data_IF_343260729591
#
_entry.id   IF_343260729591
#
_cell.length_a   1.000
_cell.length_b   1.000
_cell.length_c   1.000
_cell.angle_alpha   90.00
_cell.angle_beta   90.00
_cell.angle_gamma   90.00
#
_symmetry.space_group_name_H-M   'P 1'
#
loop_
_entity.id
_entity.type
_entity.pdbx_description
1 polymer ?
#
# COMPACT_ATOMS: atom_id res chain seq x y z
N UNK A 1 -15.33 -6.28 -8.03
CA UNK A 1 -16.37 -7.94 -7.23
C UNK A 1 -17.69 -8.20 -7.51
N UNK A 2 -18.59 -6.58 -7.32
CA UNK A 2 -19.75 -6.64 -7.73
C UNK A 2 -20.00 -7.02 -9.37
N UNK A 3 -19.32 -6.95 -10.65
CA UNK A 3 -18.81 -7.18 -11.97
C UNK A 3 -18.99 -8.80 -12.03
N UNK A 4 -17.95 -9.60 -11.10
CA UNK A 4 -17.90 -10.73 -11.19
C UNK A 4 -19.15 -11.54 -10.92
N UNK A 5 -19.84 -11.57 -9.87
CA UNK A 5 -21.04 -11.39 -9.38
C UNK A 5 -22.57 -10.89 -9.18
N UNK A 6 -22.78 -10.87 -10.49
CA UNK A 6 -23.94 -9.62 -10.45
C UNK A 6 -25.31 -10.46 -9.77
N UNK A 7 -25.24 -11.54 -8.84
CA UNK A 7 -26.45 -12.34 -8.57
C UNK A 7 -26.32 -11.97 -7.01
N UNK A 8 -25.51 -11.47 -6.31
CA UNK A 8 -24.67 -11.21 -5.22
C UNK A 8 -25.45 -9.87 -4.89
N UNK A 9 -26.29 -9.58 -3.66
CA UNK A 9 -26.79 -8.17 -3.04
C UNK A 9 -25.39 -7.95 -1.59
N UNK A 10 -24.74 -6.77 -1.81
CA UNK A 10 -23.73 -6.07 -1.00
C UNK A 10 -25.02 -4.88 -0.19
N UNK A 11 -24.62 -5.07 1.20
CA UNK A 11 -25.38 -4.30 1.81
C UNK A 11 -23.71 -3.87 2.48
N UNK A 12 -23.20 -2.67 2.09
CA UNK A 12 -22.64 -1.88 2.37
C UNK A 12 -22.68 -0.70 3.78
N UNK A 13 -21.68 -0.82 5.03
CA UNK A 13 -21.87 -0.18 5.98
C UNK A 13 -20.76 0.40 6.19
N UNK A 14 -20.60 1.84 6.36
CA UNK A 14 -19.93 3.23 6.53
C UNK A 14 -20.24 4.35 6.68
N UNK A 15 -19.49 5.55 7.06
CA UNK A 15 -19.85 6.50 7.71
C UNK A 15 -20.75 7.49 6.79
N UNK A 16 -21.17 8.70 7.44
CA UNK A 16 -22.14 9.14 6.64
C UNK A 16 -21.25 10.06 5.57
N UNK A 17 -22.38 9.86 4.10
CA UNK A 17 -21.61 10.86 3.15
C UNK A 17 -20.70 9.74 2.65
N UNK A 18 -20.08 8.71 2.76
CA UNK A 18 -18.90 8.32 2.28
C UNK A 18 -19.18 6.89 0.88
N UNK A 19 -20.78 7.69 0.66
CA UNK A 19 -21.35 6.18 -0.37
C UNK A 19 -20.57 6.43 -2.08
N UNK A 20 -19.82 5.11 -2.06
CA UNK A 20 -19.38 4.82 -3.89
C UNK A 20 -20.88 3.74 -4.04
N UNK A 21 -21.38 4.63 -5.20
CA UNK A 21 -22.33 3.79 -5.74
C UNK A 21 -21.65 2.21 -6.51
N UNK A 22 -21.95 0.80 -5.96
CA UNK A 22 -21.72 -0.14 -6.48
C UNK A 22 -22.95 -0.69 -6.86
N UNK A 23 -22.95 -1.69 -8.30
CA UNK A 23 -23.95 -1.82 -8.44
C UNK A 23 -24.66 -2.98 -7.79
N UNK A 24 -25.75 -3.32 -7.60
CA UNK A 24 -26.49 -4.76 -6.88
C UNK A 24 -25.93 -3.93 -5.33
N UNK A 25 -25.78 -2.76 -4.92
CA UNK A 25 -25.46 -2.79 -3.11
C UNK A 25 -26.76 -1.71 -3.02
N UNK A 26 -26.78 -1.82 -1.27
CA UNK A 26 -27.36 -1.04 -0.66
C UNK A 26 -26.42 -0.24 0.30
N UNK A 27 -26.13 1.14 0.53
CA UNK A 27 -25.80 1.62 1.65
C UNK A 27 -26.38 1.90 2.86
N UNK A 28 -25.89 1.51 3.76
CA UNK A 28 -26.09 1.84 5.50
C UNK A 28 -25.50 2.79 6.31
N UNK A 29 -25.58 3.94 6.45
CA UNK A 29 -24.73 4.52 6.86
C UNK A 29 -24.46 4.26 8.62
N UNK A 30 -23.70 3.96 9.23
CA UNK A 30 -23.15 3.94 10.25
C UNK A 30 -22.47 5.47 11.08
N UNK A 31 -23.76 5.76 11.76
CA UNK A 31 -23.48 6.79 12.58
C UNK A 31 -22.00 6.98 13.44
N UNK A 32 -21.98 7.90 13.52
CA UNK A 32 -19.92 8.32 14.43
C UNK A 32 -20.48 8.22 15.71
N UNK A 33 -21.08 6.92 15.93
CA UNK A 33 -21.36 5.97 17.80
C UNK A 33 -20.03 6.13 17.95
N UNK A 34 -19.84 5.95 19.30
CA UNK A 34 -19.15 6.11 20.27
C UNK A 34 -18.21 4.08 20.25
N UNK A 35 -17.48 3.90 20.43
CA UNK A 35 -16.94 1.88 20.13
C UNK A 35 -17.85 1.52 20.79
N UNK A 36 -18.78 1.75 21.67
CA UNK A 36 -19.70 0.66 22.10
C UNK A 36 -20.59 0.26 20.81
N UNK A 37 -21.13 1.71 20.68
CA UNK A 37 -22.14 1.69 19.59
C UNK A 37 -21.83 0.42 18.37
N UNK A 38 -20.82 0.73 17.77
CA UNK A 38 -20.20 -0.01 16.67
C UNK A 38 -19.72 -1.43 17.05
N UNK A 39 -19.50 -1.76 18.30
CA UNK A 39 -19.06 -3.20 18.37
C UNK A 39 -20.16 -3.94 19.20
N UNK A 40 -21.20 -3.22 19.40
CA UNK A 40 -21.99 -3.65 20.46
C UNK A 40 -23.40 -3.88 19.86
N UNK A 41 -24.21 -3.19 19.17
CA UNK A 41 -25.45 -2.86 18.75
C UNK A 41 -24.78 -3.24 17.51
N UNK A 42 -24.43 -2.95 16.08
CA UNK A 42 -24.21 -3.37 14.83
C UNK A 42 -24.57 -4.80 14.56
N UNK A 43 -23.85 -5.74 15.38
CA UNK A 43 -23.67 -6.78 15.30
C UNK A 43 -25.10 -7.35 15.48
N UNK A 44 -25.50 -6.99 16.21
CA UNK A 44 -27.52 -7.54 16.48
C UNK A 44 -28.11 -7.39 15.09
N UNK A 45 -28.46 -5.88 14.59
CA UNK A 45 -28.53 -5.18 13.56
C UNK A 45 -27.79 -6.30 12.24
N UNK A 46 -26.59 -6.26 11.96
CA UNK A 46 -26.31 -7.43 10.88
C UNK A 46 -26.56 -9.15 10.96
N UNK A 47 -27.04 -9.30 12.04
CA UNK A 47 -27.08 -10.80 12.35
C UNK A 47 -28.71 -10.64 11.94
N UNK A 48 -29.82 -9.92 12.24
CA UNK A 48 -31.21 -9.76 12.20
C UNK A 48 -31.17 -10.03 10.55
N UNK A 49 -30.18 -9.59 9.55
CA UNK A 49 -30.37 -9.39 8.39
C UNK A 49 -29.86 -10.67 7.71
N UNK A 50 -29.47 -11.44 8.24
CA UNK A 50 -29.08 -12.85 7.78
C UNK A 50 -28.22 -13.00 7.09
N UNK A 51 -26.98 -12.25 6.98
CA UNK A 51 -26.37 -12.19 5.79
C UNK A 51 -25.76 -13.43 5.24
N UNK A 52 -25.08 -14.15 3.90
CA UNK A 52 -24.65 -15.30 3.99
C UNK A 52 -22.84 -15.08 4.08
N UNK A 53 -22.36 -13.91 4.22
CA UNK A 53 -21.37 -13.87 4.82
C UNK A 53 -20.75 -11.95 5.01
N UNK A 54 -19.91 -12.43 5.85
CA UNK A 54 -19.49 -10.91 6.38
C UNK A 54 -18.17 -10.57 6.24
N UNK A 55 -17.49 -9.18 4.99
CA UNK A 55 -16.34 -9.05 4.87
C UNK A 55 -15.70 -7.86 5.59
N UNK A 56 -15.12 -7.63 6.35
CA UNK A 56 -14.46 -7.20 6.88
C UNK A 56 -12.84 -6.20 6.17
N UNK A 57 -12.94 -5.68 5.02
CA UNK A 57 -12.00 -5.52 4.29
C UNK A 57 -10.74 -4.35 5.15
N UNK A 58 -11.00 -3.53 6.24
CA UNK A 58 -10.50 -3.26 7.18
C UNK A 58 -9.94 -3.92 8.43
N UNK A 59 -9.65 -4.75 8.16
CA UNK A 59 -8.99 -5.41 9.05
C UNK A 59 -9.84 -5.87 10.49
N UNK A 60 -10.72 -5.88 10.10
CA UNK A 60 -11.38 -5.56 11.77
C UNK A 60 -13.23 -6.44 11.87
N UNK A 61 -13.36 -7.25 12.73
CA UNK A 61 -14.83 -7.51 12.82
C UNK A 61 -15.68 -6.78 14.24
N UNK A 62 -16.54 -6.23 14.12
CA UNK A 62 -17.49 -5.98 15.57
C UNK A 62 -17.04 -6.95 16.47
N UNK A 63 -17.09 -6.71 17.86
CA UNK A 63 -16.41 -7.69 19.00
C UNK A 63 -17.99 -8.57 19.04
N UNK A 64 -18.65 -8.09 18.73
CA UNK A 64 -19.86 -9.26 18.94
C UNK A 64 -20.56 -10.28 18.01
N UNK A 65 -21.03 -10.95 17.93
CA UNK A 65 -21.22 -12.17 17.28
C UNK A 65 -22.03 -11.65 15.65
N UNK A 66 -21.56 -11.84 14.19
CA UNK A 66 -22.47 -11.18 13.51
C UNK A 66 -23.48 -12.18 12.77
N UNK A 67 -23.18 -13.22 13.56
CA UNK A 67 -23.87 -14.74 13.00
C UNK A 67 -23.97 -15.28 11.47
N UNK A 68 -22.84 -14.91 11.21
CA UNK A 68 -22.49 -15.16 9.58
C UNK A 68 -21.16 -15.77 9.43
N UNK A 69 -20.58 -16.65 8.60
CA UNK A 69 -19.27 -16.75 8.35
C UNK A 69 -18.63 -15.15 7.52
N UNK A 70 -17.17 -15.29 8.10
CA UNK A 70 -16.69 -13.89 8.32
C UNK A 70 -15.36 -13.89 7.51
N UNK A 71 -14.65 -12.85 6.88
CA UNK A 71 -13.52 -13.01 5.98
C UNK A 71 -12.79 -11.49 6.88
N UNK A 72 -11.72 -11.14 6.63
CA UNK A 72 -10.66 -9.67 7.09
C UNK A 72 -9.82 -10.06 6.04
N UNK A 73 -9.40 -8.41 5.87
CA UNK A 73 -8.49 -8.20 4.98
C UNK A 73 -7.37 -7.92 6.26
N UNK A 74 -6.20 -8.08 6.50
CA UNK A 74 -5.19 -7.70 7.02
C UNK A 74 -4.18 -6.86 5.78
N UNK A 75 -4.09 -6.07 5.83
CA UNK A 75 -3.22 -4.86 5.01
C UNK A 75 -2.07 -4.74 5.74
N UNK A 76 -1.35 -4.60 6.96
CA UNK A 76 -0.39 -4.81 7.25
C UNK A 76 -0.04 -4.66 8.75
N UNK A 77 1.06 -4.99 9.42
CA UNK A 77 1.30 -5.30 10.56
C UNK A 77 2.57 -4.81 11.26
N UNK A 78 2.71 -3.73 10.42
CA UNK A 78 3.67 -2.67 10.97
C UNK A 78 3.52 -2.21 12.06
N UNK A 79 2.77 -2.17 13.19
CA UNK A 79 2.38 -1.44 14.41
C UNK A 79 3.18 -2.40 15.06
N UNK A 80 2.86 -3.77 15.07
CA UNK A 80 3.30 -5.53 15.84
C UNK A 80 4.84 -5.27 15.49
N UNK A 81 5.34 -5.37 14.23
CA UNK A 81 6.70 -5.52 14.23
C UNK A 81 7.77 -4.48 14.56
N UNK A 82 7.02 -3.23 14.53
CA UNK A 82 8.05 -2.57 15.66
C UNK A 82 7.38 -0.63 16.22
N UNK A 83 7.09 -1.23 17.30
CA UNK A 83 5.99 -0.03 17.75
C UNK A 83 6.31 1.31 17.92
N UNK A 84 8.07 1.12 17.51
CA UNK A 84 8.54 2.75 18.08
C UNK A 84 8.14 3.31 16.52
N UNK A 85 8.09 3.20 15.69
CA UNK A 85 7.35 3.81 14.02
C UNK A 85 6.49 4.53 14.14
N UNK A 86 5.61 4.27 15.23
CA UNK A 86 4.39 4.99 15.76
C UNK A 86 4.34 5.90 16.83
N UNK A 87 3.20 6.76 17.07
CA UNK A 87 3.12 7.51 18.19
C UNK A 87 2.87 6.58 19.83
N UNK A 88 3.57 6.94 20.34
CA UNK A 88 3.26 6.33 21.98
C UNK A 88 2.33 5.45 22.43
N UNK A 89 1.09 6.02 21.94
CA UNK A 89 -0.20 5.28 22.01
C UNK A 89 -1.30 4.30 21.24
N UNK A 90 -0.78 3.71 21.03
CA UNK A 90 -1.68 2.90 20.37
C UNK A 90 -3.00 2.74 20.90
N UNK A 91 -3.71 2.81 20.00
CA UNK A 91 -5.21 2.72 19.43
C UNK A 91 -6.03 1.46 20.62
N UNK A 92 -6.86 1.45 21.17
CA UNK A 92 -7.33 0.09 21.63
C UNK A 92 -7.64 -0.49 20.79
N UNK A 93 -8.21 0.07 19.12
CA UNK A 93 -8.73 -0.62 18.09
C UNK A 93 -7.48 -1.68 17.96
N UNK A 94 -6.31 -0.98 17.96
CA UNK A 94 -5.12 -2.04 17.81
C UNK A 94 -4.87 -3.26 18.58
N UNK A 95 -4.83 -2.54 19.80
CA UNK A 95 -4.63 -3.58 20.81
C UNK A 95 -5.77 -4.75 20.97
N UNK A 96 -6.75 -4.91 20.86
CA UNK A 96 -7.43 -5.41 21.14
C UNK A 96 -8.86 -5.71 20.09
N UNK A 97 -8.79 -4.82 19.40
CA UNK A 97 -9.74 -5.26 18.24
C UNK A 97 -9.41 -5.68 17.32
N UNK A 98 -8.04 -5.71 16.29
CA UNK A 98 -7.38 -6.60 15.62
C UNK A 98 -7.16 -7.91 15.82
N UNK A 99 -6.60 -7.83 16.87
CA UNK A 99 -5.95 -9.36 17.47
C UNK A 99 -7.17 -10.47 17.79
N UNK A 100 -8.37 -9.87 17.75
CA UNK A 100 -9.59 -10.53 18.09
C UNK A 100 -10.60 -11.15 16.78
N UNK A 101 -10.63 -10.02 16.32
CA UNK A 101 -10.90 -9.99 14.59
C UNK A 101 -10.23 -11.13 14.00
N UNK A 102 -8.71 -11.37 14.09
CA UNK A 102 -7.98 -12.30 13.00
C UNK A 102 -8.48 -13.41 14.08
N UNK A 103 -8.30 -13.72 15.08
CA UNK A 103 -8.07 -15.15 15.70
C UNK A 103 -9.87 -15.64 15.65
N UNK A 104 -10.70 -14.57 15.37
CA UNK A 104 -12.39 -14.94 15.17
C UNK A 104 -12.75 -15.07 13.63
N UNK A 105 -11.89 -14.35 13.01
CA UNK A 105 -12.61 -14.65 11.50
C UNK A 105 -12.66 -16.21 11.06
N UNK A 106 -13.15 -16.53 9.88
CA UNK A 106 -13.00 -17.68 9.49
C UNK A 106 -12.12 -17.96 8.30
N UNK A 107 -11.89 -16.70 7.80
CA UNK A 107 -10.75 -16.73 6.75
C UNK A 107 -9.87 -15.13 6.79
N UNK A 108 -8.59 -15.17 6.66
CA UNK A 108 -8.00 -13.93 6.96
C UNK A 108 -7.11 -14.13 5.60
N UNK A 109 -7.70 -12.40 5.15
CA UNK A 109 -7.09 -12.37 3.44
C UNK A 109 -5.68 -11.51 3.71
N UNK A 110 -4.68 -11.84 3.61
CA UNK A 110 -3.44 -11.45 3.48
C UNK A 110 -2.69 -10.50 2.38
N UNK A 111 -2.40 -9.59 2.40
CA UNK A 111 -1.79 -8.56 0.96
C UNK A 111 -0.54 -9.28 0.25
N UNK A 112 0.16 -10.02 0.94
CA UNK A 112 1.13 -10.41 0.92
C UNK A 112 1.39 -11.83 0.87
N UNK A 113 2.83 -12.80 0.77
CA UNK A 113 3.04 -13.88 1.67
C UNK A 113 3.34 -13.51 2.86
N UNK A 114 4.47 -12.26 2.61
CA UNK A 114 5.29 -11.56 4.08
C UNK A 114 4.19 -11.61 4.78
N UNK A 115 2.98 -10.87 4.65
CA UNK A 115 1.75 -10.43 5.61
C UNK A 115 0.77 -11.92 6.42
N UNK A 116 1.42 -12.69 5.14
CA UNK A 116 0.86 -14.07 5.88
C UNK A 116 1.51 -14.09 6.92
N UNK A 117 2.46 -14.78 6.65
CA UNK A 117 3.76 -15.29 7.68
C UNK A 117 3.97 -13.80 8.55
N UNK A 118 3.89 -12.82 8.79
CA UNK A 118 3.45 -11.95 10.11
C UNK A 118 1.96 -12.54 10.60
N UNK A 119 0.76 -12.66 10.19
CA UNK A 119 -0.27 -12.95 10.78
C UNK A 119 -0.14 -14.39 11.48
N UNK A 120 0.34 -15.32 11.15
CA UNK A 120 1.10 -16.79 11.11
C UNK A 120 1.66 -16.54 12.51
N UNK A 121 3.01 -15.40 12.77
CA UNK A 121 4.02 -15.51 13.45
C UNK A 121 3.25 -14.70 15.10
N UNK A 122 2.94 -13.63 14.52
CA UNK A 122 2.01 -12.75 15.66
C UNK A 122 0.42 -12.93 16.09
N UNK A 123 -0.26 -13.74 15.89
CA UNK A 123 -1.82 -14.27 16.26
C UNK A 123 -1.53 -15.62 15.92
N UNK A 124 -0.37 -16.65 15.74
CA UNK A 124 -0.42 -17.76 16.09
C UNK A 124 -1.78 -18.65 15.18
N UNK A 125 -2.25 -17.96 14.31
CA UNK A 125 -3.74 -18.87 13.85
C UNK A 125 -2.47 -19.66 12.48
N UNK A 126 -3.40 -20.91 12.16
CA UNK A 126 -2.74 -21.59 11.29
C UNK A 126 -3.03 -21.43 9.91
N UNK A 127 -1.59 -20.82 8.70
CA UNK A 127 -1.59 -20.74 7.01
C UNK A 127 -2.39 -20.90 6.40
N UNK A 128 -3.27 -22.33 6.42
CA UNK A 128 -4.95 -23.43 6.20
C UNK A 128 -6.11 -21.91 6.73
N UNK A 129 -5.93 -21.13 7.37
CA UNK A 129 -7.22 -19.97 7.07
C UNK A 129 -6.31 -18.24 6.50
N UNK A 130 -5.25 -18.64 6.30
CA UNK A 130 -5.28 -17.77 4.88
C UNK A 130 -5.06 -17.35 3.67
N UNK A 131 -5.46 -16.58 3.22
CA UNK A 131 -5.34 -16.73 1.71
C UNK A 131 -5.23 -15.25 1.40
N UNK A 132 -3.84 -15.54 0.24
CA UNK A 132 -2.48 -14.24 -0.02
C UNK A 132 -3.94 -13.62 -1.21
N UNK A 133 -4.04 -12.47 -0.93
CA UNK A 133 -4.85 -11.81 -2.10
C UNK A 133 -4.23 -10.13 -2.41
N UNK A 134 -3.45 -10.78 -3.59
CA UNK A 134 -2.12 -9.12 -3.93
C UNK A 134 -3.37 -8.13 -4.19
N UNK A 135 -3.07 -6.81 -3.89
CA UNK A 135 -3.87 -5.43 -4.51
C UNK A 135 -3.29 -5.87 -6.27
N UNK A 136 -3.89 -4.95 -6.66
CA UNK A 136 -3.98 -4.51 -8.13
C UNK A 136 -3.51 -2.74 -8.63
N UNK A 137 -3.28 -2.71 -9.65
CA UNK A 137 -2.71 -1.73 -10.33
C UNK A 137 -3.83 -0.74 -11.04
N UNK A 138 -4.06 0.49 -10.78
CA UNK A 138 -5.18 1.24 -11.59
C UNK A 138 -4.60 0.78 -12.98
N UNK A 139 -5.39 1.21 -14.02
CA UNK A 139 -5.45 1.28 -15.44
C UNK A 139 -4.59 2.60 -15.44
N UNK A 140 -4.88 3.11 -14.68
CA UNK A 140 -4.81 4.89 -14.63
C UNK A 140 -3.27 5.08 -14.61
N UNK A 141 -2.19 3.97 -14.22
CA UNK A 141 -0.84 3.98 -13.91
C UNK A 141 -0.43 3.05 -14.83
N UNK A 142 -0.08 3.90 -16.36
CA UNK A 142 0.63 3.26 -17.38
C UNK A 142 1.68 4.14 -18.15
N UNK A 143 2.55 3.60 -19.03
CA UNK A 143 3.07 4.89 -20.14
C UNK A 143 2.42 5.92 -20.85
N UNK A 144 2.88 6.88 -20.23
CA UNK A 144 2.27 8.15 -21.16
C UNK A 144 2.99 8.90 -22.32
N UNK A 145 2.34 9.63 -23.07
CA UNK A 145 2.98 9.70 -24.14
C UNK A 145 3.83 11.47 -23.92
N UNK A 146 5.32 11.60 -25.09
CA UNK A 146 6.06 12.80 -24.65
C UNK A 146 4.98 14.28 -24.36
N UNK A 147 4.02 14.22 -25.32
CA UNK A 147 3.39 15.84 -25.00
C UNK A 147 2.62 15.75 -23.79
N UNK A 148 1.83 14.73 -23.51
CA UNK A 148 1.59 14.88 -21.96
C UNK A 148 2.49 14.89 -20.49
N UNK A 149 3.81 14.11 -20.92
CA UNK A 149 4.59 14.39 -19.63
C UNK A 149 5.06 15.79 -20.04
N UNK A 150 5.32 16.64 -21.21
CA UNK A 150 5.86 17.82 -21.36
C UNK A 150 5.13 18.98 -20.51
N UNK A 151 3.73 18.97 -20.58
CA UNK A 151 2.79 19.71 -20.09
C UNK A 151 2.36 19.30 -18.94
N UNK A 152 2.58 18.14 -18.55
CA UNK A 152 2.80 17.86 -16.80
C UNK A 152 3.86 18.49 -16.30
N UNK A 153 4.59 18.01 -16.43
CA UNK A 153 5.76 18.34 -16.12
C UNK A 153 6.07 20.43 -15.93
N UNK A 154 5.71 20.86 -17.00
CA UNK A 154 5.73 22.05 -17.01
C UNK A 154 4.72 22.87 -15.45
N UNK A 155 3.13 22.24 -15.93
CA UNK A 155 2.35 22.70 -14.85
C UNK A 155 2.89 22.24 -13.56
N UNK A 156 2.94 20.92 -13.21
CA UNK A 156 3.90 20.80 -11.94
C UNK A 156 5.53 21.53 -11.34
N UNK A 157 5.81 22.14 -12.21
CA UNK A 157 7.27 22.52 -12.12
C UNK A 157 8.46 21.36 -11.77
N UNK A 158 8.34 20.11 -12.07
CA UNK A 158 9.17 18.94 -11.81
C UNK A 158 10.37 19.03 -12.59
N UNK A 159 11.61 18.89 -12.08
CA UNK A 159 12.85 18.98 -12.05
C UNK A 159 13.16 18.22 -13.79
N UNK A 160 13.65 18.38 -14.65
CA UNK A 160 13.99 17.70 -16.20
C UNK A 160 14.54 15.98 -15.97
N UNK A 161 15.35 16.05 -14.25
CA UNK A 161 15.84 14.81 -14.12
C UNK A 161 16.07 14.36 -12.16
N UNK A 162 15.34 13.32 -12.61
CA UNK A 162 14.90 13.15 -10.94
C UNK A 162 14.99 11.83 -10.52
N UNK A 163 15.05 11.70 -9.01
CA UNK A 163 14.74 10.27 -8.41
C UNK A 163 13.36 10.70 -7.54
N UNK A 164 12.79 9.77 -7.40
CA UNK A 164 11.00 9.67 -6.70
C UNK A 164 10.91 8.65 -6.00
N UNK A 165 10.44 9.72 -4.58
CA UNK A 165 10.03 8.75 -3.33
C UNK A 165 8.46 9.30 -3.52
N UNK A 166 8.06 8.40 -3.05
CA UNK A 166 6.38 8.28 -2.91
C UNK A 166 5.72 7.66 -1.79
N UNK A 167 5.23 8.53 -1.00
CA UNK A 167 4.73 7.94 0.69
C UNK A 167 4.71 9.23 1.57
N UNK A 168 3.78 8.68 2.46
CA UNK A 168 3.98 9.32 3.73
C UNK A 168 4.84 9.90 4.43
N UNK A 169 5.81 10.96 4.49
CA UNK A 169 7.01 10.90 5.54
C UNK A 169 6.87 10.32 6.74
N UNK A 170 7.51 9.55 7.43
CA UNK A 170 7.37 8.91 8.71
C UNK A 170 8.35 7.91 8.31
N UNK A 171 8.77 7.47 9.55
CA UNK A 171 9.90 6.50 10.07
C UNK A 171 9.60 5.35 9.60
N UNK A 172 9.23 4.78 9.43
CA UNK A 172 8.70 3.27 8.90
C UNK A 172 9.32 3.35 7.29
N UNK A 173 8.73 4.77 6.33
CA UNK A 173 8.87 4.67 5.11
C UNK A 173 10.65 5.01 5.14
N UNK A 174 11.90 4.90 6.08
CA UNK A 174 12.99 5.37 5.72
C UNK A 174 13.49 6.12 4.93
N UNK A 175 13.27 7.53 4.74
CA UNK A 175 13.20 8.69 3.95
C UNK A 175 14.79 8.92 4.42
N UNK A 176 15.00 8.67 5.38
CA UNK A 176 16.53 8.81 6.00
C UNK A 176 17.67 8.42 5.61
N UNK A 177 17.21 7.28 5.55
CA UNK A 177 18.83 5.97 4.67
C UNK A 177 18.82 7.01 3.24
N UNK A 178 17.57 6.73 2.59
CA UNK A 178 17.52 7.36 0.86
C UNK A 178 18.28 8.75 1.13
N UNK A 179 18.03 9.51 1.98
CA UNK A 179 18.68 11.32 1.94
C UNK A 179 19.93 10.90 2.16
N UNK A 180 20.26 10.41 2.98
CA UNK A 180 22.13 10.07 3.31
C UNK A 180 22.72 9.30 2.21
N UNK A 181 22.32 8.49 1.35
CA UNK A 181 22.55 7.83 -0.19
C UNK A 181 22.50 8.94 -1.04
N UNK A 182 21.49 9.36 -1.40
CA UNK A 182 21.37 10.53 -2.28
C UNK A 182 22.34 11.95 -1.95
N UNK A 183 22.46 12.13 -0.74
CA UNK A 183 23.34 13.07 -0.39
C UNK A 183 24.87 12.71 -0.41
N UNK A 184 25.08 11.71 -1.07
CA UNK A 184 26.68 11.13 -1.32
C UNK A 184 27.40 11.22 -2.79
N UNK A 185 25.69 10.91 -3.53
CA UNK A 185 25.99 10.92 -5.00
C UNK A 185 26.58 12.23 -5.69
N UNK A 186 27.65 11.89 -6.85
CA UNK A 186 28.97 11.90 -7.13
C UNK A 186 27.87 13.26 -8.49
N UNK A 187 27.23 13.13 -9.16
CA UNK A 187 26.18 13.03 -10.01
C UNK A 187 24.89 13.54 -9.42
N UNK A 188 24.89 14.20 -8.61
CA UNK A 188 23.51 14.27 -7.68
C UNK A 188 22.09 14.83 -8.58
N UNK A 189 20.77 14.07 -8.80
CA UNK A 189 20.17 14.44 -9.70
C UNK A 189 19.13 15.13 -8.56
N UNK A 190 18.16 16.22 -9.03
CA UNK A 190 17.10 16.36 -8.23
C UNK A 190 16.20 14.64 -7.53
N UNK A 191 16.35 15.18 -5.90
CA UNK A 191 15.25 14.09 -5.39
C UNK A 191 13.68 14.73 -5.28
N UNK A 192 12.86 14.03 -6.13
CA UNK A 192 10.88 14.60 -5.06
C UNK A 192 10.65 13.74 -4.76
N UNK A 193 9.99 14.01 -3.48
CA UNK A 193 9.57 13.35 -2.20
C UNK A 193 8.00 13.85 -2.45
N UNK A 194 7.00 12.92 -2.55
CA UNK A 194 5.96 13.22 -2.97
C UNK A 194 5.04 12.31 -1.74
N UNK A 195 4.24 13.16 -1.00
CA UNK A 195 3.25 12.53 -0.15
C UNK A 195 3.01 13.59 1.27
N UNK A 196 2.16 13.49 2.12
CA UNK A 196 2.26 14.47 3.45
C UNK A 196 2.73 14.31 4.11
N UNK A 197 3.46 14.67 5.27
CA UNK A 197 3.63 14.93 6.76
C UNK A 197 2.83 13.71 7.57
N UNK A 198 3.60 12.42 8.36
CA UNK A 198 2.88 11.84 8.96
C UNK A 198 3.00 12.17 9.83
N UNK A 199 3.60 10.74 11.08
CA UNK A 199 3.99 11.28 12.62
C UNK A 199 5.39 11.30 12.35
N UNK A 200 6.05 12.13 13.95
CA UNK A 200 7.38 11.51 13.92
C UNK A 200 7.90 12.37 12.72
N UNK A 201 7.89 12.79 11.76
CA UNK A 201 8.09 13.24 10.65
C UNK A 201 9.56 14.56 10.67
N UNK A 202 9.35 15.54 12.33
CA UNK A 202 10.17 16.37 12.66
C UNK A 202 12.03 16.22 12.30
N UNK A 203 12.36 15.35 12.91
CA UNK A 203 13.96 15.00 12.37
C UNK A 203 14.21 14.93 10.74
N UNK A 204 13.38 14.05 10.03
CA UNK A 204 13.15 13.69 8.83
C UNK A 204 13.48 14.93 7.97
N UNK A 205 12.56 15.84 8.53
CA UNK A 205 11.91 17.53 7.59
C UNK A 205 13.19 17.98 7.96
N UNK A 206 14.07 18.21 9.02
CA UNK A 206 14.79 18.83 9.49
C UNK A 206 16.32 18.57 8.51
N UNK A 207 16.42 17.29 8.69
CA UNK A 207 17.28 16.74 8.08
C UNK A 207 17.32 16.86 6.25
N UNK A 208 15.89 16.94 5.75
CA UNK A 208 15.48 17.62 4.46
C UNK A 208 15.85 18.85 4.10
N UNK A 209 16.03 19.76 5.21
CA UNK A 209 16.54 21.19 5.10
C UNK A 209 17.57 21.22 4.88
N UNK A 210 18.23 20.47 5.92
CA UNK A 210 20.02 20.87 5.83
C UNK A 210 20.55 19.99 4.47
N UNK A 211 19.90 19.43 3.95
CA UNK A 211 20.31 18.50 2.59
C UNK A 211 20.21 20.08 1.22
N UNK A 212 19.68 20.99 1.59
CA UNK A 212 19.26 22.12 0.27
C UNK A 212 18.73 22.22 -0.60
N UNK A 213 19.34 22.20 -1.83
CA UNK A 213 18.87 22.87 -2.81
C UNK A 213 18.84 21.25 -3.73
N UNK A 214 18.08 21.45 -4.90
CA UNK A 214 17.78 19.74 -5.46
C UNK A 214 16.94 18.93 -4.99
N UNK A 215 16.81 19.17 -3.38
CA UNK A 215 15.27 18.15 -2.75
C UNK A 215 14.19 19.11 -3.12
N UNK A 216 12.84 18.72 -3.16
CA UNK A 216 11.97 19.18 -4.13
C UNK A 216 10.82 18.32 -3.30
N UNK A 217 9.99 18.52 -2.11
CA UNK A 217 8.86 18.23 -1.68
C UNK A 217 7.55 18.63 -1.82
N UNK A 218 6.52 17.93 -2.34
CA UNK A 218 5.07 18.14 -3.01
C UNK A 218 4.02 17.25 -2.02
N UNK A 219 3.32 18.26 -1.29
CA UNK A 219 2.63 17.61 -0.29
C UNK A 219 1.43 17.55 -1.39
N UNK A 220 0.16 17.30 -0.79
CA UNK A 220 -1.59 17.54 -1.53
C UNK A 220 -1.27 17.24 -3.20
N UNK A 221 0.00 16.79 -4.12
CA UNK A 221 -0.49 16.17 -5.31
C UNK A 221 -1.80 15.32 -5.77
N UNK A 222 -2.35 16.28 -6.60
CA UNK A 222 -3.82 15.44 -6.77
C UNK A 222 -3.54 14.14 -7.41
N UNK A 223 -4.09 13.59 -6.80
CA UNK A 223 -4.06 11.59 -7.20
C UNK A 223 -3.58 11.34 -8.98
N UNK A 224 -4.14 12.19 -9.53
CA UNK A 224 -5.15 12.12 -11.29
C UNK A 224 -3.38 12.30 -11.75
N UNK A 225 -2.34 13.54 -10.85
CA UNK A 225 -1.51 13.47 -11.47
C UNK A 225 0.11 12.74 -10.89
N UNK A 226 -0.40 11.71 -10.30
CA UNK A 226 0.77 10.75 -10.06
C UNK A 226 1.04 9.90 -11.38
N UNK A 227 0.44 9.46 -12.05
CA UNK A 227 0.92 8.38 -13.17
C UNK A 227 1.87 9.21 -14.03
N UNK A 228 2.02 10.40 -13.82
CA UNK A 228 2.51 11.37 -14.72
C UNK A 228 3.96 11.99 -13.99
N UNK A 229 3.93 11.80 -12.56
CA UNK A 229 5.12 12.04 -11.65
C UNK A 229 6.22 10.80 -12.11
N UNK A 230 5.11 9.54 -11.67
CA UNK A 230 6.02 8.15 -12.10
C UNK A 230 6.52 8.08 -13.69
N UNK A 231 5.84 8.37 -14.73
CA UNK A 231 6.68 8.40 -15.92
C UNK A 231 7.63 9.65 -16.04
N UNK A 232 8.15 10.88 -15.15
CA UNK A 232 8.77 11.76 -15.20
C UNK A 232 9.74 11.57 -14.66
N UNK A 233 10.18 10.14 -13.63
CA UNK A 233 10.71 10.04 -12.29
C UNK A 233 12.17 9.21 -13.53
N UNK A 234 13.14 9.25 -12.93
CA UNK A 234 14.16 8.32 -13.81
C UNK A 234 14.29 7.09 -12.70
N UNK A 235 14.10 7.18 -11.65
CA UNK A 235 14.12 5.89 -10.93
C UNK A 235 12.88 5.99 -9.76
N UNK A 236 12.09 5.34 -9.22
CA UNK A 236 11.52 5.27 -8.08
C UNK A 236 12.33 4.45 -7.09
N UNK A 237 12.79 6.00 -5.66
CA UNK A 237 13.58 4.64 -4.49
C UNK A 237 12.47 4.20 -3.36
N UNK A 238 12.09 3.18 -3.01
CA UNK A 238 11.62 2.82 -1.59
C UNK A 238 11.79 2.19 -0.73
N UNK A 239 12.29 2.96 0.49
CA UNK A 239 13.72 2.28 1.12
C UNK A 239 12.74 1.97 2.26
N UNK A 240 11.48 1.92 2.60
CA UNK A 240 10.52 1.33 3.50
C UNK A 240 11.18 0.20 4.29
N UNK A 241 10.85 0.37 5.55
CA UNK A 241 11.62 -1.25 6.40
C UNK A 241 10.34 -1.64 6.56
N UNK A 242 9.44 -1.69 6.30
CA UNK A 242 7.92 -2.37 6.15
C UNK A 242 6.67 -2.05 5.16
N UNK A 243 6.88 -2.79 4.58
CA UNK A 243 5.16 -2.04 3.74
C UNK A 243 4.61 -3.98 3.73
N UNK A 244 2.76 -3.81 3.95
CA UNK A 244 2.29 -4.94 3.89
C UNK A 244 2.05 -5.26 2.26
N UNK A 245 2.47 -4.47 1.26
CA UNK A 245 2.16 -5.11 0.60
C UNK A 245 3.68 -4.30 -1.10
N UNK A 246 2.81 -2.80 -0.77
CA UNK A 246 4.09 -1.61 -1.58
C UNK A 246 3.61 -1.47 -2.73
N UNK A 247 2.15 -0.47 -2.67
CA UNK A 247 1.99 -0.07 -4.05
C UNK A 247 2.89 1.10 -5.13
N UNK A 248 3.91 1.95 -4.15
CA UNK A 248 4.12 2.51 -5.16
C UNK A 248 5.08 2.36 -5.92
N UNK A 249 6.10 1.09 -5.77
CA UNK A 249 6.50 -0.24 -6.66
C UNK A 249 6.28 -0.43 -7.53
N UNK A 250 4.86 -0.53 -7.65
CA UNK A 250 3.84 -1.48 -8.12
C UNK A 250 3.17 -0.35 -9.38
N UNK A 251 3.01 0.55 -8.63
CA UNK A 251 2.73 2.03 -9.63
C UNK A 251 3.44 2.14 -10.64
N UNK A 252 4.69 2.35 -10.10
CA UNK A 252 6.02 2.92 -10.60
C UNK A 252 6.48 2.24 -11.75
N UNK A 253 6.21 0.49 -11.57
CA UNK A 253 6.60 -0.41 -12.24
C UNK A 253 5.25 -0.52 -13.59
N UNK A 254 3.80 -0.26 -13.45
CA UNK A 254 2.60 0.23 -14.22
C UNK A 254 3.46 1.13 -15.01
N UNK A 255 3.75 2.17 -14.58
CA UNK A 255 3.91 3.47 -15.78
C UNK A 255 5.84 3.08 -16.70
N UNK A 256 6.14 2.04 -15.89
CA UNK A 256 7.44 1.90 -16.87
C UNK A 256 8.48 2.70 -16.29
N UNK A 257 8.30 2.84 -15.40
CA UNK A 257 9.53 3.40 -14.02
C UNK A 257 10.50 2.50 -13.32
N UNK A 258 11.71 2.55 -14.14
CA UNK A 258 11.85 1.24 -12.56
C UNK A 258 12.44 1.90 -11.50
N UNK A 259 12.16 0.66 -10.68
CA UNK A 259 12.46 0.76 -9.43
C UNK A 259 13.82 0.34 -8.80
N UNK A 260 13.56 0.96 -7.46
CA UNK A 260 14.93 0.39 -6.24
C UNK A 260 14.11 0.37 -4.72
N UNK A 261 14.25 -0.57 -4.30
CA UNK A 261 13.15 -1.44 -2.99
C UNK A 261 14.20 -1.84 -1.94
N UNK A 262 13.98 -1.47 -0.83
CA UNK A 262 14.64 -2.22 -0.02
C UNK A 262 14.42 -3.77 -0.07
N UNK A 263 15.59 -4.22 0.89
CA UNK A 263 15.39 -5.91 1.03
C UNK A 263 14.16 -6.48 2.01
N UNK A 264 13.37 -5.00 2.49
CA UNK A 264 12.63 -5.27 3.75
C UNK A 264 11.12 -5.98 3.40
N UNK A 265 10.31 -6.44 4.29
CA UNK A 265 8.87 -7.22 4.06
C UNK A 265 8.51 -7.52 2.74
N UNK A 266 7.36 -7.26 2.28
CA UNK A 266 6.70 -7.54 0.86
C UNK A 266 7.49 -7.01 0.10
N UNK A 267 8.30 -6.10 0.18
CA UNK A 267 9.09 -5.04 -1.46
C UNK A 267 9.55 -6.31 -2.25
N UNK A 268 10.46 -7.32 -1.73
CA UNK A 268 10.85 -8.17 -3.50
C UNK A 268 9.89 -8.87 -3.75
N UNK A 269 9.23 -9.64 -2.73
CA UNK A 269 7.87 -10.01 -3.32
C UNK A 269 7.44 -9.67 -4.50
N UNK A 270 7.33 -7.87 -4.44
CA UNK A 270 5.89 -7.22 -5.43
C UNK A 270 7.14 -7.14 -6.58
N UNK A 271 8.30 -6.75 -6.51
CA UNK A 271 9.08 -6.36 -7.55
C UNK A 271 9.86 -7.55 -8.13
N UNK A 272 10.09 -8.57 -7.48
CA UNK A 272 10.75 -9.58 -8.13
C UNK A 272 11.87 -9.41 -8.65
N UNK A 273 12.47 -9.77 -10.01
CA UNK A 273 13.31 -9.49 -10.93
C UNK A 273 13.16 -8.60 -12.07
N UNK A 274 11.83 -7.47 -11.66
CA UNK A 274 11.68 -6.29 -12.26
C UNK A 274 12.20 -5.21 -11.53
N UNK A 275 12.52 -4.97 -10.49
CA UNK A 275 13.66 -4.07 -9.51
C UNK A 275 14.42 -4.84 -9.03
N UNK A 276 15.14 -3.66 -8.57
CA UNK A 276 16.84 -3.95 -7.59
C UNK A 276 16.29 -3.60 -6.08
N UNK A 277 16.62 -4.62 -5.58
CA UNK A 277 16.75 -4.61 -3.98
C UNK A 277 18.23 -4.60 -3.06
N UNK A 278 18.03 -4.04 -2.32
CA UNK A 278 19.07 -3.40 -1.83
C UNK A 278 18.89 -3.14 0.02
N UNK A 279 20.04 -3.38 0.73
CA UNK A 279 20.06 -2.88 1.74
C UNK A 279 19.02 -1.90 2.49
N UNK A 280 17.88 -2.11 3.03
CA UNK A 280 17.31 -0.46 3.70
C UNK A 280 18.23 -0.31 4.70
N UNK A 281 19.39 -0.24 5.35
CA UNK A 281 20.22 0.19 6.22
C UNK A 281 21.46 0.76 5.85
N UNK A 282 21.74 0.21 4.29
CA UNK A 282 23.20 0.90 3.76
C UNK A 282 22.80 2.14 2.90
N UNK A 283 23.34 3.31 3.43
CA UNK A 283 23.17 4.39 2.45
C UNK A 283 24.02 4.13 1.70
N UNK A 284 25.31 4.25 1.20
CA UNK A 284 26.37 3.32 0.32
C UNK A 284 25.44 2.31 -0.92
N UNK A 285 24.77 1.33 -0.62
CA UNK A 285 24.48 0.42 -1.33
C UNK A 285 23.12 1.40 -2.39
N UNK A 286 22.24 2.19 -1.34
CA UNK A 286 21.32 3.07 -2.07
C UNK A 286 22.16 4.27 -2.78
N UNK A 287 23.10 5.17 -3.01
CA UNK A 287 23.93 5.20 -3.80
C UNK A 287 24.23 4.57 -5.28
N UNK A 288 25.14 3.85 -4.34
CA UNK A 288 25.65 3.07 -5.93
C UNK A 288 24.56 2.24 -6.99
N UNK A 289 23.78 1.55 -6.82
CA UNK A 289 22.63 1.18 -7.06
C UNK A 289 21.43 2.30 -7.72
N UNK A 290 21.07 3.56 -7.11
CA UNK A 290 20.83 4.92 -8.06
C UNK A 290 21.70 5.11 -9.45
N UNK A 291 22.82 5.52 -8.69
CA UNK A 291 23.78 6.40 -9.38
C UNK A 291 24.23 5.16 -11.10
N UNK A 292 24.35 3.54 -10.84
CA UNK A 292 24.40 2.11 -11.48
C UNK A 292 22.39 2.41 -12.48
N UNK A 293 21.62 2.87 -11.88
CA UNK A 293 20.47 2.50 -12.70
C UNK A 293 20.22 4.08 -13.76
N UNK A 294 20.82 4.93 -13.21
CA UNK A 294 20.37 6.35 -13.57
C UNK A 294 21.39 6.77 -14.86
N UNK A 295 22.79 5.79 -14.44
CA UNK A 295 23.96 5.95 -15.46
C UNK A 295 24.09 4.80 -16.68
N UNK A 296 23.13 3.72 -16.43
CA UNK A 296 23.14 2.92 -17.60
C UNK A 296 21.71 2.62 -18.13
N UNK A 297 21.43 3.27 -18.99
CA UNK A 297 20.59 3.20 -19.93
C UNK A 297 20.19 1.73 -20.31
N UNK A 298 20.69 0.69 -21.02
CA UNK A 298 20.80 -1.09 -21.36
C UNK A 298 19.93 -0.97 -19.91
N UNK A 299 20.86 -1.30 -18.38
CA UNK A 299 19.32 -1.48 -17.31
C UNK A 299 18.21 -1.30 -17.32
N UNK A 300 18.63 0.59 -17.58
CA UNK A 300 17.07 1.13 -16.85
C UNK A 300 16.25 1.05 -18.06
N UNK A 301 16.44 0.51 -19.37
CA UNK A 301 15.29 -0.09 -20.32
C UNK A 301 14.42 -1.82 -20.39
N UNK A 302 15.79 -2.38 -19.90
CA UNK A 302 15.49 -3.78 -19.05
C UNK A 302 14.51 -3.75 -17.91
N UNK A 303 14.80 -2.83 -16.96
CA UNK A 303 14.18 -2.57 -15.79
C UNK A 303 12.57 -2.31 -15.96
N UNK A 304 12.54 -0.88 -17.12
CA UNK A 304 11.40 -0.92 -17.76
C UNK A 304 10.33 -2.09 -17.94
N UNK A 305 10.93 -2.64 -18.97
CA UNK A 305 10.49 -3.59 -19.97
C UNK A 305 10.10 -5.17 -18.71
N UNK A 306 10.37 -5.31 -18.40
CA UNK A 306 10.27 -6.32 -17.00
C UNK A 306 9.02 -5.68 -15.97
N UNK A 307 9.58 -4.24 -15.26
CA UNK A 307 8.83 -3.54 -14.46
C UNK A 307 7.41 -3.79 -15.04
N UNK A 308 6.87 -3.34 -16.11
CA UNK A 308 5.38 -3.17 -17.37
C UNK A 308 4.98 -4.53 -17.20
N UNK A 309 5.87 -5.65 -17.68
CA UNK A 309 5.29 -7.07 -17.34
C UNK A 309 5.07 -7.83 -16.01
N UNK A 310 5.61 -7.41 -14.83
CA UNK A 310 5.45 -7.52 -13.80
C UNK A 310 4.39 -6.75 -13.42
N UNK A 311 4.10 -5.54 -13.38
CA UNK A 311 2.82 -4.97 -13.24
C UNK A 311 1.74 -5.19 -13.75
N UNK A 312 1.51 -6.18 -14.92
CA UNK A 312 0.86 -6.32 -15.80
C UNK A 312 -0.15 -7.78 -14.93
N UNK A 313 0.72 -8.61 -14.11
CA UNK A 313 0.27 -9.44 -13.32
C UNK A 313 -0.68 -9.13 -12.00
N UNK A 314 -0.69 -7.75 -11.52
CA UNK A 314 -1.39 -7.13 -10.57
C UNK A 314 -2.75 -6.48 -11.57
N UNK A 315 -3.78 -7.01 -11.10
CA UNK A 315 -5.15 -6.21 -11.46
C UNK A 315 -6.03 -6.39 -10.35
N UNK A 316 -6.93 -4.92 -10.10
CA UNK A 316 -7.78 -5.36 -9.43
C UNK A 316 -9.49 -6.39 -9.53
N UNK A 317 -9.31 -7.01 -10.57
CA UNK A 317 -9.94 -8.03 -10.75
C UNK A 317 -9.68 -8.91 -10.42
N UNK A 318 -7.85 -9.69 -10.80
CA UNK A 318 -7.96 -10.96 -9.51
C UNK A 318 -7.59 -10.73 -8.11
N UNK A 319 -7.64 -9.41 -8.07
CA UNK A 319 -7.93 -9.61 -6.16
C UNK A 319 -9.55 -9.67 -5.83
N UNK A 320 -9.99 -8.95 -6.82
CA UNK A 320 -11.46 -9.77 -6.60
C UNK A 320 -11.85 -11.16 -6.58
N UNK A 321 -11.28 -11.64 -7.80
CA UNK A 321 -12.03 -13.15 -7.90
C UNK A 321 -11.36 -13.93 -6.64
N UNK A 322 -10.23 -13.34 -6.40
CA UNK A 322 -9.17 -14.28 -5.32
C UNK A 322 -9.78 -13.70 -4.04
N UNK A 323 -10.75 -12.58 -3.39
CA UNK A 323 -11.72 -12.40 -2.25
C UNK A 323 -12.77 -12.55 -2.54
N UNK A 324 -13.71 -13.34 -3.86
CA UNK A 324 -14.71 -14.31 -3.72
C UNK A 324 -14.00 -15.80 -3.19
N UNK A 325 -13.01 -16.44 -3.92
CA UNK A 325 -12.56 -17.64 -3.03
C UNK A 325 -12.22 -17.47 -1.80
N UNK A 326 -11.58 -16.65 -1.07
CA UNK A 326 -11.85 -16.40 0.07
C UNK A 326 -13.30 -16.37 0.64
N UNK A 327 -14.14 -15.84 0.56
CA UNK A 327 -15.81 -15.88 1.19
C UNK A 327 -16.32 -17.02 0.71
N UNK A 328 -16.03 -17.59 -0.44
CA UNK A 328 -16.21 -18.64 -1.16
C UNK A 328 -16.39 -19.79 0.00
N UNK A 329 -15.15 -19.98 0.32
CA UNK A 329 -14.42 -21.26 1.19
C UNK A 329 -15.14 -20.39 2.57
N UNK A 330 -15.34 -19.37 3.52
CA UNK A 330 -16.24 -19.17 4.85
C UNK A 330 -16.98 -19.51 4.83
N UNK A 331 -17.65 -19.28 3.68
CA UNK A 331 -19.41 -19.61 3.48
C UNK A 331 -19.22 -21.42 3.52
N UNK A 332 -18.55 -22.01 3.08
CA UNK A 332 -18.76 -24.04 2.52
C UNK A 332 -17.91 -24.56 3.91
N UNK A 333 -17.27 -24.05 4.70
CA UNK A 333 -16.62 -24.34 5.66
C UNK A 333 -14.83 -25.03 5.19
#
# INVERSE_FOLDING_TARGET
MSVDRPDCRFTVFGPPGAFVHVPNSSYRPIPRTRFFGRHMQWPARIRQMKPDAFFGPAGVLPLGDVGSPSVITVHDLAIYRNPRWFPGRQPLSTRYVVPRSVLRADVVIAVSEHTADDIVEIFGIPRSRIQVVPHGVSPSFSPMSGEDLAAARERLKLPSRFILFVGTVEPRKNLETLLDGWAMMRDRPDLVVVGAWGWLYEPIREKMARLGPGLHHIEGLDPADLPAVYNLARVLAHPAWYEGFGLPPLEAMACGTPVVVSERSSLPEVVDDAGLVVNAASPNDWRDTLERVIGDTDLAADLRHRGILRAAQFSWSRSARLTWRAIDRAVTG
#
